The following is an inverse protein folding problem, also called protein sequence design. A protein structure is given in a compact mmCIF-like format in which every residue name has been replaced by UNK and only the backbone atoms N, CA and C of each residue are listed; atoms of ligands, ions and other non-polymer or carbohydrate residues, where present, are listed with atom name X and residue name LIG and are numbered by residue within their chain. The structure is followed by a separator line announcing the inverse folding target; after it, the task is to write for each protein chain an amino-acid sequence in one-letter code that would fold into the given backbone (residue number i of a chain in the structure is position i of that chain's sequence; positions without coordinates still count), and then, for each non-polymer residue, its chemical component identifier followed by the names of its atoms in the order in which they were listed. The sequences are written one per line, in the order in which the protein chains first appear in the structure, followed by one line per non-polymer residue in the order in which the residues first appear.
data_IF_890396128151
#
_entry.id   IF_890396128151
#
_cell.length_a   1.000
_cell.length_b   1.000
_cell.length_c   1.000
_cell.angle_alpha   90.00
_cell.angle_beta   90.00
_cell.angle_gamma   90.00
#
_symmetry.space_group_name_H-M   'P 1'
#
loop_
_entity.id
_entity.type
_entity.pdbx_description
1 polymer ?
#
# COMPACT_ATOMS: atom_id res chain seq x y z
N UNK A 1 10.99 -31.08 -28.28
CA UNK A 1 11.07 -29.20 -28.36
C UNK A 1 10.16 -28.71 -27.70
N UNK A 2 8.77 -28.16 -28.54
CA UNK A 2 8.02 -27.49 -27.71
C UNK A 2 7.49 -27.22 -26.75
N UNK A 3 7.30 -28.66 -26.00
CA UNK A 3 7.08 -29.23 -24.81
C UNK A 3 7.64 -28.45 -23.27
N UNK A 4 9.16 -28.44 -23.90
CA UNK A 4 9.76 -27.44 -22.55
C UNK A 4 9.75 -26.23 -22.70
N UNK A 5 9.82 -25.58 -24.02
CA UNK A 5 9.24 -24.26 -24.00
C UNK A 5 8.03 -23.75 -23.45
N UNK A 6 7.09 -24.88 -23.61
CA UNK A 6 5.42 -24.06 -23.26
C UNK A 6 5.99 -24.83 -21.65
N UNK A 7 6.30 -25.54 -21.34
CA UNK A 7 6.79 -25.58 -19.36
C UNK A 7 7.22 -24.47 -18.86
N UNK A 8 7.94 -24.00 -19.23
CA UNK A 8 9.26 -23.09 -19.23
C UNK A 8 7.64 -21.07 -19.07
N UNK A 9 7.46 -21.43 -20.07
CA UNK A 9 6.43 -20.12 -20.48
C UNK A 9 5.22 -20.30 -19.28
N UNK A 10 4.82 -21.14 -18.71
CA UNK A 10 3.73 -21.80 -17.70
C UNK A 10 4.53 -21.10 -16.30
N UNK A 11 5.86 -21.64 -16.26
CA UNK A 11 6.61 -21.60 -14.27
C UNK A 11 6.61 -20.15 -14.53
N UNK A 12 7.12 -19.42 -15.68
CA UNK A 12 7.27 -17.84 -15.52
C UNK A 12 6.26 -17.26 -15.55
N UNK A 13 5.43 -17.50 -15.88
CA UNK A 13 3.23 -17.13 -16.21
C UNK A 13 2.89 -17.26 -14.10
N UNK A 14 3.26 -18.18 -14.28
CA UNK A 14 2.46 -18.33 -12.80
C UNK A 14 3.57 -18.27 -11.21
N UNK A 15 4.97 -17.76 -11.61
CA UNK A 15 6.17 -18.20 -10.78
C UNK A 15 5.51 -17.24 -9.52
N UNK A 16 4.90 -16.07 -9.09
CA UNK A 16 4.46 -15.92 -8.17
C UNK A 16 4.27 -16.76 -7.58
N UNK A 17 2.58 -17.22 -8.00
CA UNK A 17 1.87 -18.28 -7.36
C UNK A 17 2.00 -19.24 -6.75
N UNK A 18 3.38 -20.07 -7.71
CA UNK A 18 3.88 -21.01 -7.39
C UNK A 18 4.91 -20.79 -6.08
N UNK A 19 5.59 -19.61 -6.14
CA UNK A 19 6.43 -19.76 -5.08
C UNK A 19 5.18 -19.39 -3.64
N UNK A 20 4.49 -18.20 -3.68
CA UNK A 20 3.27 -18.13 -2.59
C UNK A 20 2.97 -20.03 -1.99
N UNK A 21 2.54 -20.52 -2.86
CA UNK A 21 1.94 -22.19 -2.14
C UNK A 21 3.14 -22.89 -1.97
N UNK A 22 4.58 -22.38 -2.24
CA UNK A 22 5.55 -22.91 -1.64
C UNK A 22 5.87 -22.56 -0.27
N UNK A 23 6.08 -21.39 -0.25
CA UNK A 23 6.36 -20.17 1.19
C UNK A 23 5.37 -20.48 2.02
N UNK A 24 3.58 -20.75 1.70
CA UNK A 24 2.76 -21.43 2.81
C UNK A 24 2.93 -22.92 3.37
N UNK A 25 3.16 -23.96 2.22
CA UNK A 25 3.62 -24.85 2.24
C UNK A 25 4.70 -25.12 3.56
N UNK A 26 6.19 -24.31 3.66
CA UNK A 26 6.76 -24.41 4.05
C UNK A 26 6.63 -24.08 5.42
N UNK A 27 6.21 -22.69 5.98
CA UNK A 27 5.88 -22.20 6.86
C UNK A 27 4.76 -22.70 7.91
N UNK A 28 4.04 -23.58 6.83
CA UNK A 28 2.90 -24.63 7.72
C UNK A 28 3.77 -25.50 8.29
N UNK A 29 4.38 -26.27 7.70
CA UNK A 29 5.40 -27.37 8.03
C UNK A 29 6.37 -26.57 9.17
N UNK A 30 7.08 -25.92 9.50
CA UNK A 30 8.38 -25.24 10.33
C UNK A 30 7.21 -24.50 11.40
N UNK A 31 5.86 -24.61 11.20
CA UNK A 31 5.15 -23.72 12.27
C UNK A 31 4.18 -24.50 12.97
N UNK A 32 3.96 -26.03 13.23
CA UNK A 32 3.12 -27.11 13.01
C UNK A 32 1.73 -26.55 12.39
N UNK A 33 1.65 -26.27 11.57
CA UNK A 33 -0.27 -25.96 11.41
C UNK A 33 -0.74 -24.54 11.93
N UNK A 34 0.31 -23.76 12.87
CA UNK A 34 -0.50 -22.79 13.42
C UNK A 34 -0.60 -21.86 12.56
N UNK A 35 0.15 -21.65 11.33
CA UNK A 35 0.12 -20.61 10.13
C UNK A 35 -1.55 -20.65 9.51
N UNK A 36 -1.92 -21.70 9.38
CA UNK A 36 -3.59 -21.61 8.86
C UNK A 36 -4.70 -21.45 9.94
N UNK A 37 -3.98 -21.37 11.22
CA UNK A 37 -5.26 -20.92 11.85
C UNK A 37 -6.19 -19.98 11.69
N UNK A 38 -7.26 -19.91 12.15
CA UNK A 38 -8.18 -18.88 11.66
C UNK A 38 -7.87 -16.96 11.99
N UNK A 39 -7.04 -17.66 13.49
CA UNK A 39 -6.60 -15.89 14.26
C UNK A 39 -5.55 -15.34 12.96
N UNK A 40 -4.53 -16.75 12.35
CA UNK A 40 -3.56 -16.05 12.24
C UNK A 40 -3.60 -15.36 10.63
N UNK A 41 -5.03 -16.59 9.84
CA UNK A 41 -5.20 -15.63 8.69
C UNK A 41 -5.45 -14.61 8.78
N UNK A 42 -7.11 -14.29 9.81
CA UNK A 42 -7.37 -12.94 10.21
C UNK A 42 -6.70 -11.82 10.61
N UNK A 43 -5.50 -12.04 11.66
CA UNK A 43 -4.45 -11.34 11.76
C UNK A 43 -3.84 -10.88 10.35
N UNK A 44 -3.02 -11.58 9.73
CA UNK A 44 -2.39 -11.21 8.32
C UNK A 44 -3.18 -10.61 7.32
N UNK A 45 -4.70 -10.91 6.50
CA UNK A 45 -5.42 -10.19 6.31
C UNK A 45 -5.50 -8.91 7.01
N UNK A 46 -5.96 -8.49 8.20
CA UNK A 46 -6.67 -6.96 8.77
C UNK A 46 -4.90 -6.33 8.86
N UNK A 47 -3.65 -7.01 8.92
CA UNK A 47 -2.25 -6.10 8.88
C UNK A 47 -2.50 -5.97 7.45
N UNK A 48 -2.57 -6.12 6.60
CA UNK A 48 -2.71 -5.61 5.26
C UNK A 48 -3.72 -4.86 4.62
N UNK A 49 -4.85 -4.90 5.22
CA UNK A 49 -6.25 -4.27 5.10
C UNK A 49 -5.86 -2.55 4.71
N UNK A 50 -4.50 -1.85 5.08
CA UNK A 50 -4.67 -0.80 4.76
C UNK A 50 -3.73 -0.90 2.83
N UNK A 51 -3.50 -1.82 2.79
CA UNK A 51 -3.76 -1.91 1.04
C UNK A 51 -4.38 -2.19 0.51
N UNK A 52 -5.16 -2.06 1.13
CA UNK A 52 -7.15 -2.89 0.17
C UNK A 52 -7.51 -1.63 0.30
N UNK A 53 -7.39 -0.77 1.63
CA UNK A 53 -8.08 0.64 1.52
C UNK A 53 -7.68 1.39 0.15
N UNK A 54 -6.49 1.44 0.39
CA UNK A 54 -5.04 2.57 -0.61
C UNK A 54 -5.94 1.80 -2.04
N UNK A 55 -5.79 0.25 -2.46
CA UNK A 55 -6.66 0.24 -3.80
C UNK A 55 -7.59 0.39 -4.10
N UNK A 56 -8.56 0.87 -3.08
CA UNK A 56 -10.05 1.46 -3.69
C UNK A 56 -9.93 2.63 -3.76
N UNK A 57 -9.02 3.79 -3.28
CA UNK A 57 -9.16 5.59 -3.29
C UNK A 57 -8.32 5.22 -4.85
N UNK A 58 -7.10 4.17 -5.00
CA UNK A 58 -6.68 4.26 -5.97
C UNK A 58 -7.47 3.79 -7.43
N UNK A 59 -8.40 3.53 -7.44
CA UNK A 59 -9.59 2.98 -8.20
C UNK A 59 -9.95 4.43 -9.20
N UNK A 60 -10.20 5.76 -8.20
CA UNK A 60 -10.84 6.92 -8.82
C UNK A 60 -9.59 7.78 -9.27
N UNK A 61 -8.55 7.59 -9.26
CA UNK A 61 -7.50 8.07 -9.69
C UNK A 61 -7.19 7.67 -10.85
N UNK A 62 -7.34 6.10 -11.04
CA UNK A 62 -7.33 5.68 -12.59
C UNK A 62 -8.68 5.85 -13.62
N UNK A 63 -9.70 5.91 -13.09
CA UNK A 63 -10.67 6.11 -13.94
C UNK A 63 -10.71 7.90 -13.83
N UNK A 64 -10.57 8.74 -13.41
CA UNK A 64 -10.65 9.69 -13.81
C UNK A 64 -9.78 10.56 -14.02
N UNK A 65 -8.52 10.12 -14.18
CA UNK A 65 -7.27 11.43 -14.60
C UNK A 65 -6.76 10.12 -15.21
N UNK A 66 -6.32 9.37 -15.37
CA UNK A 66 -5.93 7.76 -16.49
C UNK A 66 -4.39 7.70 -15.69
N UNK A 67 -4.49 7.87 -15.00
CA UNK A 67 -2.77 8.00 -14.26
C UNK A 67 -2.73 7.15 -12.74
N UNK A 68 -1.74 6.37 -12.19
CA UNK A 68 -1.35 5.98 -11.29
C UNK A 68 -1.06 7.17 -10.16
N UNK A 69 -1.19 7.50 -8.97
CA UNK A 69 -0.48 8.43 -8.01
C UNK A 69 0.34 7.57 -7.45
N UNK A 70 1.64 7.71 -7.24
CA UNK A 70 2.97 7.23 -6.89
C UNK A 70 3.30 7.56 -5.25
N UNK A 71 2.52 8.51 -5.25
CA UNK A 71 2.59 9.35 -3.68
C UNK A 71 2.33 8.32 -2.49
N UNK A 72 1.06 7.50 -2.85
CA UNK A 72 0.19 7.25 -1.57
C UNK A 72 0.68 6.07 -0.74
N UNK A 73 1.79 5.61 -1.02
CA UNK A 73 2.80 4.48 -0.07
C UNK A 73 3.51 5.70 0.72
N UNK A 74 3.76 6.39 0.00
CA UNK A 74 4.61 7.31 1.12
C UNK A 74 3.86 8.46 1.90
N UNK A 75 3.26 8.89 1.13
CA UNK A 75 2.19 9.73 2.41
C UNK A 75 1.89 8.81 3.34
N UNK A 76 1.19 7.51 3.14
CA UNK A 76 0.64 6.82 4.51
C UNK A 76 1.86 6.45 5.55
N UNK A 77 3.14 6.57 4.84
CA UNK A 77 4.26 6.18 5.72
C UNK A 77 4.60 8.05 6.25
N UNK A 78 4.48 8.70 6.00
CA UNK A 78 4.66 10.32 6.91
C UNK A 78 3.56 10.22 7.58
N UNK A 79 2.49 10.09 7.31
CA UNK A 79 0.93 10.11 8.06
C UNK A 79 1.35 9.44 9.25
N UNK A 80 1.46 7.83 8.76
CA UNK A 80 1.91 7.43 9.90
C UNK A 80 2.90 7.23 11.19
N UNK A 81 3.89 7.69 10.21
CA UNK A 81 5.47 8.46 11.31
C UNK A 81 4.94 9.22 12.48
N UNK A 82 3.96 10.20 11.12
CA UNK A 82 3.15 11.87 12.89
C UNK A 82 2.50 11.24 13.57
N UNK A 83 1.61 9.99 13.15
CA UNK A 83 0.41 9.60 13.94
C UNK A 83 1.44 8.91 15.47
N UNK A 84 2.40 8.09 15.05
CA UNK A 84 3.31 7.41 16.04
C UNK A 84 4.22 8.72 16.90
N UNK A 85 4.58 9.66 16.49
CA UNK A 85 5.25 10.66 17.14
C UNK A 85 4.33 10.90 18.22
N UNK A 86 2.84 11.67 17.56
CA UNK A 86 2.17 12.17 18.50
C UNK A 86 1.66 11.38 19.32
N UNK A 87 1.24 9.69 19.32
CA UNK A 87 0.78 9.15 20.72
C UNK A 87 2.08 8.40 21.47
N UNK A 88 3.10 8.57 21.22
CA UNK A 88 4.42 7.87 21.62
C UNK A 88 5.19 8.51 22.43
N UNK A 89 5.61 9.67 21.71
CA UNK A 89 6.37 11.07 22.37
C UNK A 89 5.80 12.42 23.07
N UNK A 90 4.46 12.62 22.29
CA UNK A 90 3.47 13.46 22.69
C UNK A 90 2.42 13.29 23.58
N UNK A 91 2.39 11.91 23.83
CA UNK A 91 1.38 11.24 24.73
C UNK A 91 -0.41 12.27 24.00
N UNK A 92 -0.33 12.41 22.79
CA UNK A 92 -1.70 12.94 22.88
C UNK A 92 -2.51 11.68 22.38
N UNK A 93 -4.21 11.95 23.14
CA UNK A 93 -4.83 11.35 23.06
C UNK A 93 -5.20 10.34 20.84
N UNK A 94 -5.38 9.14 21.57
CA UNK A 94 -5.79 8.06 19.93
C UNK A 94 -6.75 9.06 18.96
N UNK A 95 -7.72 9.50 19.58
CA UNK A 95 -8.94 10.31 18.97
C UNK A 95 -8.25 11.24 18.22
N UNK A 96 -7.89 12.24 18.62
CA UNK A 96 -6.82 13.53 18.40
C UNK A 96 -5.80 13.18 17.51
N UNK A 97 -4.95 12.48 17.58
CA UNK A 97 -3.81 11.71 16.70
C UNK A 97 -4.68 11.65 15.48
N UNK A 98 -5.46 10.58 15.29
CA UNK A 98 -6.39 10.28 14.29
C UNK A 98 -7.10 11.19 13.19
N UNK A 99 -7.81 12.13 14.12
CA UNK A 99 -8.11 13.50 13.18
C UNK A 99 -7.04 13.82 12.89
N UNK A 100 -5.79 14.10 13.66
CA UNK A 100 -4.77 15.27 13.00
C UNK A 100 -4.18 14.43 11.45
N UNK A 101 -4.19 12.95 11.99
CA UNK A 101 -3.52 12.26 10.70
C UNK A 101 -4.95 12.66 9.56
N UNK A 102 -5.68 12.08 9.73
CA UNK A 102 -6.97 12.60 8.77
C UNK A 102 -6.85 13.82 7.86
N UNK A 103 -7.01 14.85 8.86
CA UNK A 103 -6.60 16.28 8.21
C UNK A 103 -5.30 16.23 7.34
N UNK A 104 -3.82 16.09 8.09
CA UNK A 104 -2.87 15.98 7.40
C UNK A 104 -3.13 15.23 6.00
N UNK A 105 -3.40 14.09 6.16
CA UNK A 105 -3.46 13.03 4.75
C UNK A 105 -4.26 14.24 3.52
N UNK A 106 -5.55 14.49 4.15
CA UNK A 106 -6.49 15.33 2.48
C UNK A 106 -5.85 16.51 2.66
N UNK A 107 -4.82 17.38 3.32
CA UNK A 107 -4.04 18.63 3.15
C UNK A 107 -2.77 17.97 1.86
N UNK A 108 -2.32 17.08 2.18
CA UNK A 108 -1.57 16.55 1.12
C UNK A 108 -2.06 16.59 0.13
N UNK A 109 -3.14 15.42 -0.03
CA UNK A 109 -4.00 15.19 -1.38
C UNK A 109 -4.30 16.37 -2.01
N UNK A 110 -5.20 17.41 -0.94
CA UNK A 110 -5.41 18.76 -1.57
C UNK A 110 -4.71 19.58 -2.18
N UNK A 111 -3.38 19.80 -1.87
CA UNK A 111 -2.30 20.20 -1.94
C UNK A 111 -1.73 19.57 -3.84
N UNK A 112 -1.79 18.33 -4.08
CA UNK A 112 -1.01 17.72 -5.13
C UNK A 112 -2.41 18.05 -6.15
N UNK A 113 -3.47 17.67 -5.55
CA UNK A 113 -4.52 17.76 -6.48
C UNK A 113 -5.04 19.27 -6.93
N UNK A 114 -3.96 20.33 -6.52
CA UNK A 114 -4.26 21.80 -6.74
C UNK A 114 -3.48 21.64 -8.53
N UNK A 115 -2.29 21.15 -8.07
CA UNK A 115 -1.18 21.05 -9.19
C UNK A 115 -2.11 20.73 -10.30
N UNK A 116 -2.43 19.38 -10.05
CA UNK A 116 -2.95 18.84 -11.53
C UNK A 116 -4.25 19.56 -11.69
N UNK A 117 -5.44 19.68 -10.76
CA UNK A 117 -6.57 20.52 -11.23
C UNK A 117 -6.34 21.91 -11.96
N UNK A 118 -5.91 22.54 -11.42
CA UNK A 118 -5.61 23.91 -11.40
C UNK A 118 -4.54 24.51 -12.79
N UNK A 119 -3.14 23.88 -11.93
CA UNK A 119 -2.22 24.16 -13.05
C UNK A 119 -1.69 23.47 -13.92
N UNK A 120 -2.75 22.63 -14.16
CA UNK A 120 -2.42 21.24 -15.17
C UNK A 120 -1.21 21.11 -14.99
N UNK A 121 -0.25 20.65 -14.77
CA UNK A 121 0.76 19.87 -14.23
C UNK A 121 0.75 18.44 -14.46
N UNK A 122 1.01 17.47 -15.27
CA UNK A 122 0.82 15.84 -15.55
C UNK A 122 0.75 15.12 -14.21
N UNK A 123 -0.14 14.30 -13.73
CA UNK A 123 -0.64 13.91 -12.18
C UNK A 123 0.69 13.02 -11.96
N UNK A 124 1.47 12.11 -13.17
CA UNK A 124 2.44 11.32 -12.45
C UNK A 124 3.96 12.37 -12.16
N UNK A 125 3.92 13.43 -12.42
CA UNK A 125 5.03 14.32 -12.16
C UNK A 125 4.73 14.84 -10.92
N UNK A 126 3.80 15.25 -10.68
CA UNK A 126 3.38 16.11 -8.82
C UNK A 126 3.45 15.15 -8.36
N UNK A 127 2.71 13.61 -8.68
CA UNK A 127 2.82 12.47 -7.72
C UNK A 127 4.48 11.71 -7.25
N UNK A 128 5.08 11.58 -8.32
CA UNK A 128 6.61 11.40 -8.51
C UNK A 128 6.91 12.54 -6.95
N UNK A 129 7.37 13.53 -7.29
CA UNK A 129 7.50 14.39 -6.67
C UNK A 129 7.04 14.36 -5.28
N UNK A 130 5.58 14.27 -5.10
CA UNK A 130 5.31 13.92 -3.66
C UNK A 130 5.75 12.50 -2.70
N UNK A 131 5.83 11.86 -4.04
CA UNK A 131 6.64 10.53 -3.36
C UNK A 131 7.55 10.66 -2.98
N UNK A 132 8.58 11.88 -3.39
CA UNK A 132 10.11 12.18 -2.89
C UNK A 132 10.27 13.14 -1.91
N UNK A 133 9.25 13.87 -1.98
CA UNK A 133 8.87 14.60 -0.89
C UNK A 133 8.75 13.81 0.59
N UNK A 134 7.85 13.19 0.49
CA UNK A 134 7.25 12.50 1.49
C UNK A 134 8.00 10.89 1.92
N UNK A 135 8.98 11.08 1.08
CA UNK A 135 9.80 9.52 1.51
C UNK A 135 10.78 9.93 2.14
N UNK A 136 10.97 9.32 3.51
CA UNK A 136 12.01 9.70 4.67
C UNK A 136 13.27 9.42 3.77
#
# INVERSE_FOLDING_TARGET
MKNKAQTMDFIKKYAMIIVLVLVVIFFTIMTQGKMLLPQNISNLISQNAYVFILATGMLLCILTGGNIDLSVGSVVCFVGAVGAELMMKLHVNMYVAVLIMFLLGTAIGAFQAFWIAFVRIPPFIVTLAGMLAFRG
#
